data_IF_454963136722
#
_entry.id   IF_454963136722
#
_cell.length_a   1.000
_cell.length_b   1.000
_cell.length_c   1.000
_cell.angle_alpha   90.00
_cell.angle_beta   90.00
_cell.angle_gamma   90.00
#
_symmetry.space_group_name_H-M   'P 1'
#
loop_
_entity.id
_entity.type
_entity.pdbx_description
1 polymer ?
#
# COMPACT_ATOMS: atom_id res chain seq x y z
N UNK A 1 69.16 20.77 19.48
CA UNK A 1 67.95 21.26 20.00
C UNK A 1 67.16 20.37 19.08
N UNK A 2 66.19 19.67 19.49
CA UNK A 2 65.17 18.70 18.77
C UNK A 2 63.99 19.67 18.82
N UNK A 3 63.54 20.22 17.90
CA UNK A 3 62.15 20.84 17.71
C UNK A 3 60.74 19.43 17.52
N UNK A 4 59.96 19.69 18.61
CA UNK A 4 59.18 18.36 18.50
C UNK A 4 57.83 18.83 17.79
N UNK A 5 57.70 18.73 16.33
CA UNK A 5 56.37 18.82 15.55
C UNK A 5 55.42 17.83 16.59
N UNK A 6 54.27 18.77 17.59
CA UNK A 6 53.08 17.74 17.94
C UNK A 6 52.20 17.91 16.64
N UNK A 7 51.92 17.12 16.24
CA UNK A 7 50.88 17.23 14.68
C UNK A 7 49.41 17.27 16.02
N UNK A 8 48.72 18.20 15.59
CA UNK A 8 47.77 18.10 16.16
C UNK A 8 46.55 17.32 15.57
N UNK A 9 46.39 16.27 16.18
CA UNK A 9 44.99 15.38 15.66
C UNK A 9 44.09 15.92 15.69
N UNK A 10 43.41 15.64 14.29
CA UNK A 10 42.72 16.40 13.88
C UNK A 10 41.31 15.87 14.56
N UNK A 11 40.60 16.65 15.64
CA UNK A 11 39.46 15.83 16.28
C UNK A 11 38.24 15.56 14.84
N UNK A 12 38.46 15.02 14.56
CA UNK A 12 37.36 14.09 13.83
C UNK A 12 36.00 13.95 14.77
N UNK A 13 34.95 14.80 14.22
CA UNK A 13 34.03 15.01 15.06
C UNK A 13 33.51 13.30 13.98
N UNK A 14 33.60 12.26 15.24
CA UNK A 14 32.55 11.17 14.64
C UNK A 14 31.29 11.64 15.69
N UNK A 15 30.60 11.93 14.09
CA UNK A 15 29.63 12.03 14.50
C UNK A 15 29.00 10.51 14.33
N UNK A 16 28.72 10.39 15.60
CA UNK A 16 28.31 8.61 15.92
C UNK A 16 26.18 8.98 14.89
N UNK A 17 26.68 8.81 13.76
CA UNK A 17 25.45 8.74 13.39
C UNK A 17 24.47 7.57 14.02
N UNK A 18 23.41 7.54 15.15
CA UNK A 18 22.63 7.10 15.85
C UNK A 18 21.74 6.73 14.58
N UNK A 19 21.32 6.05 14.05
CA UNK A 19 21.07 5.44 12.80
C UNK A 19 19.40 5.00 14.15
N UNK A 20 18.80 6.30 14.26
CA UNK A 20 17.35 6.17 15.00
C UNK A 20 16.67 5.34 14.10
N UNK A 21 16.59 3.72 14.60
CA UNK A 21 15.54 2.56 14.02
C UNK A 21 14.28 2.72 13.92
N UNK A 22 14.08 3.40 12.49
CA UNK A 22 12.32 3.95 12.45
C UNK A 22 11.15 2.67 13.17
N UNK A 23 12.04 1.45 13.35
CA UNK A 23 10.96 0.21 13.73
C UNK A 23 10.89 0.70 15.22
N UNK A 24 11.65 1.02 15.65
CA UNK A 24 11.38 1.64 17.49
C UNK A 24 10.31 2.57 17.73
N UNK A 25 9.96 3.02 16.53
CA UNK A 25 8.61 4.42 16.92
C UNK A 25 7.00 3.67 17.34
N UNK A 26 6.51 4.12 17.91
CA UNK A 26 4.86 3.90 18.18
C UNK A 26 4.50 3.92 16.19
N UNK A 27 3.39 2.87 16.77
CA UNK A 27 2.86 2.52 15.23
C UNK A 27 1.77 3.74 14.76
N UNK A 28 1.50 4.47 15.76
CA UNK A 28 0.68 5.93 15.40
C UNK A 28 1.37 6.75 14.50
N UNK A 29 3.08 7.07 15.56
CA UNK A 29 3.50 7.84 14.75
C UNK A 29 4.22 7.96 13.90
N UNK A 30 4.08 6.24 13.39
CA UNK A 30 5.05 6.25 11.86
C UNK A 30 4.08 6.73 11.24
N UNK A 31 2.91 5.79 11.28
CA UNK A 31 1.57 6.02 10.25
C UNK A 31 1.75 7.74 10.10
N UNK A 32 1.59 8.43 10.98
CA UNK A 32 1.00 9.94 10.66
C UNK A 32 2.40 10.56 9.82
N UNK A 33 3.87 10.03 10.13
CA UNK A 33 4.77 10.50 9.49
C UNK A 33 4.79 10.21 8.21
N UNK A 34 4.38 8.78 7.73
CA UNK A 34 4.33 8.44 6.28
C UNK A 34 2.48 8.62 5.89
N UNK A 35 1.71 9.33 6.61
CA UNK A 35 0.88 10.00 6.24
C UNK A 35 1.46 11.45 5.66
N UNK A 36 1.59 11.76 6.85
CA UNK A 36 2.39 13.16 6.35
C UNK A 36 3.13 13.64 4.92
N UNK A 37 3.83 12.58 5.07
CA UNK A 37 4.70 12.50 4.07
C UNK A 37 4.60 11.78 2.83
N UNK A 38 3.10 11.56 2.59
CA UNK A 38 2.23 11.23 1.32
C UNK A 38 2.62 10.05 1.24
N UNK A 39 3.24 8.92 1.63
CA UNK A 39 3.52 7.55 1.64
C UNK A 39 2.05 7.10 0.69
N UNK A 40 1.14 7.35 1.89
CA UNK A 40 -0.28 6.44 1.07
C UNK A 40 -0.07 6.49 -0.26
N UNK A 41 -0.32 7.78 -0.69
CA UNK A 41 -0.95 8.20 -2.13
C UNK A 41 0.43 7.89 -3.31
N UNK A 42 1.63 7.85 -2.99
CA UNK A 42 2.58 6.89 -3.33
C UNK A 42 2.49 5.69 -3.82
N UNK A 43 2.26 4.98 -2.28
CA UNK A 43 2.09 2.83 -2.47
C UNK A 43 0.54 3.15 -3.12
N UNK A 44 -0.52 3.28 -3.27
CA UNK A 44 -1.71 3.44 -3.34
C UNK A 44 -1.32 3.47 -5.04
N UNK A 45 -0.76 4.43 -5.41
CA UNK A 45 -0.78 4.55 -7.36
C UNK A 45 0.37 3.87 -7.29
N UNK A 46 1.69 2.95 -6.84
CA UNK A 46 2.34 2.21 -7.29
C UNK A 46 1.41 1.00 -7.19
N UNK A 47 0.88 0.58 -6.38
CA UNK A 47 0.13 -0.95 -6.32
C UNK A 47 -0.44 -0.74 -7.58
N UNK A 48 -1.63 0.07 -7.57
CA UNK A 48 -2.18 -0.13 -8.84
C UNK A 48 -2.04 0.24 -10.25
N UNK A 49 -0.26 0.39 -10.69
CA UNK A 49 0.05 0.67 -11.40
C UNK A 49 0.54 -0.94 -12.17
N UNK A 50 1.55 -1.70 -10.80
CA UNK A 50 1.50 -2.71 -10.61
C UNK A 50 0.18 -3.23 -11.00
N UNK A 51 -0.73 -3.27 -10.50
CA UNK A 51 -2.11 -4.70 -10.93
C UNK A 51 -2.07 -4.29 -12.65
N UNK A 52 -2.48 -2.92 -13.03
CA UNK A 52 -2.64 -2.44 -14.33
C UNK A 52 -1.19 -3.51 -15.13
N UNK A 53 -0.06 -3.36 -14.86
CA UNK A 53 0.98 -4.43 -15.45
C UNK A 53 0.61 -5.49 -15.13
N UNK A 54 0.07 -6.50 -13.99
CA UNK A 54 0.14 -7.88 -14.16
C UNK A 54 -1.18 -8.08 -14.84
N UNK A 55 -2.00 -7.07 -15.13
CA UNK A 55 -3.60 -7.67 -15.67
C UNK A 55 -2.78 -7.64 -17.39
N UNK A 56 -2.35 -6.97 -18.05
CA UNK A 56 -1.55 -6.73 -19.11
C UNK A 56 -0.80 -7.66 -19.67
N UNK A 57 0.05 -8.11 -18.40
CA UNK A 57 1.15 -9.41 -18.81
C UNK A 57 -0.29 -10.60 -19.19
N UNK A 58 -1.12 -10.54 -18.48
CA UNK A 58 -1.95 -12.14 -18.62
C UNK A 58 -2.23 -12.01 -20.04
N UNK A 59 -2.35 -10.73 -21.62
CA UNK A 59 -3.02 -10.90 -22.39
C UNK A 59 -4.42 -11.49 -22.55
N UNK A 60 -5.03 -11.09 -21.10
CA UNK A 60 -6.76 -11.49 -21.36
C UNK A 60 -6.61 -12.93 -21.05
N UNK A 61 -6.08 -13.86 -20.69
CA UNK A 61 -5.40 -15.00 -19.72
C UNK A 61 -5.82 -15.23 -17.97
N UNK A 62 -5.95 -13.38 -17.51
CA UNK A 62 -6.66 -13.39 -16.29
C UNK A 62 -7.69 -14.59 -16.07
N UNK A 63 -7.50 -15.46 -14.67
CA UNK A 63 -8.79 -16.25 -14.57
C UNK A 63 -8.99 -15.82 -12.89
N UNK A 64 -7.70 -15.14 -11.90
CA UNK A 64 -7.93 -15.04 -10.87
C UNK A 64 -7.14 -13.75 -10.48
N UNK A 65 -7.51 -12.93 -9.93
CA UNK A 65 -6.89 -11.70 -8.63
C UNK A 65 -7.54 -11.45 -7.44
N UNK A 66 -6.49 -11.18 -6.74
CA UNK A 66 -7.09 -10.57 -5.30
C UNK A 66 -6.43 -9.11 -5.58
N UNK A 67 -7.39 -8.01 -4.83
CA UNK A 67 -6.95 -6.74 -4.84
C UNK A 67 -6.66 -6.30 -3.21
N UNK A 68 -5.71 -5.49 -2.36
CA UNK A 68 -6.42 -5.42 -1.25
C UNK A 68 -6.43 -3.51 -1.23
N UNK A 69 -6.96 -2.81 -0.43
CA UNK A 69 -7.05 -1.73 -0.51
C UNK A 69 -6.99 -0.18 -1.19
N UNK A 70 -6.60 -0.52 -2.27
CA UNK A 70 -6.49 0.69 -3.56
C UNK A 70 -7.63 0.09 -4.46
N UNK A 71 -8.86 -0.65 -4.71
CA UNK A 71 -9.91 -0.50 -5.37
C UNK A 71 -10.51 0.93 -5.51
N UNK A 72 -10.86 0.95 -6.84
CA UNK A 72 -11.67 1.75 -6.92
C UNK A 72 -12.31 1.37 -8.65
N UNK A 73 -13.09 2.42 -8.97
CA UNK A 73 -13.78 1.92 -10.37
C UNK A 73 -13.22 2.28 -11.90
N UNK A 74 -12.16 3.28 -11.76
CA UNK A 74 -10.91 3.06 -12.71
C UNK A 74 -10.14 1.86 -12.67
N UNK A 75 -9.76 1.41 -12.24
CA UNK A 75 -8.98 -0.13 -11.74
C UNK A 75 -10.26 -1.20 -12.29
N UNK A 76 -11.11 -1.11 -11.86
CA UNK A 76 -11.77 -2.32 -12.00
C UNK A 76 -12.60 -2.26 -13.32
N UNK A 77 -12.82 -0.85 -13.73
CA UNK A 77 -13.14 -0.52 -15.07
C UNK A 77 -11.68 -1.41 -16.17
N UNK A 78 -10.78 -0.76 -15.84
CA UNK A 78 -9.60 -1.54 -16.84
C UNK A 78 -9.38 -2.90 -16.74
N UNK A 79 -9.81 -3.40 -15.40
CA UNK A 79 -9.61 -4.78 -15.17
C UNK A 79 -10.49 -6.04 -16.16
N UNK A 80 -11.92 -5.65 -16.12
CA UNK A 80 -12.81 -5.90 -16.70
C UNK A 80 -12.79 -5.71 -18.33
N UNK A 81 -12.23 -4.91 -18.67
CA UNK A 81 -12.02 -4.19 -20.17
C UNK A 81 -10.59 -5.19 -20.52
N UNK A 82 -9.83 -5.89 -20.27
CA UNK A 82 -8.41 -6.65 -20.82
C UNK A 82 -8.80 -8.10 -20.20
N UNK A 83 -9.75 -8.87 -18.92
CA UNK A 83 -9.61 -9.98 -18.56
C UNK A 83 -10.56 -10.49 -18.83
N UNK A 84 -11.47 -10.77 -19.76
CA UNK A 84 -12.80 -11.15 -19.94
C UNK A 84 -12.54 -12.74 -19.80
N UNK A 85 -11.63 -13.11 -19.15
CA UNK A 85 -11.81 -14.97 -18.60
C UNK A 85 -11.87 -15.07 -17.03
N UNK A 86 -11.65 -13.76 -16.52
CA UNK A 86 -11.71 -13.73 -15.47
C UNK A 86 -12.78 -14.26 -14.64
N UNK A 87 -12.68 -15.29 -13.49
CA UNK A 87 -13.30 -16.02 -12.91
C UNK A 87 -13.88 -15.98 -11.15
N UNK A 88 -12.43 -15.50 -11.01
CA UNK A 88 -12.74 -14.95 -9.34
C UNK A 88 -12.08 -13.54 -9.48
N UNK A 89 -12.65 -12.98 -8.39
CA UNK A 89 -12.01 -11.49 -8.04
C UNK A 89 -12.36 -11.67 -6.34
N UNK A 90 -11.75 -11.37 -5.90
CA UNK A 90 -11.59 -11.19 -4.37
C UNK A 90 -10.90 -9.42 -4.08
N UNK A 91 -11.59 -8.78 -3.34
CA UNK A 91 -11.18 -7.73 -2.84
C UNK A 91 -11.26 -7.30 -0.96
N UNK A 92 -10.17 -7.04 -0.68
CA UNK A 92 -9.27 -7.10 0.72
C UNK A 92 -9.66 -5.34 1.21
N UNK A 93 -10.79 -5.01 1.88
CA UNK A 93 -10.69 -3.51 2.29
C UNK A 93 -11.34 -2.65 1.27
N UNK A 94 -12.01 -1.34 1.37
CA UNK A 94 -12.41 -0.31 0.76
C UNK A 94 -13.46 -0.12 0.71
N UNK A 95 -14.24 1.40 0.32
CA UNK A 95 -15.26 1.03 0.20
C UNK A 95 -16.13 0.94 -1.21
N UNK A 96 -17.23 0.61 -0.45
CA UNK A 96 -17.80 -0.46 -2.04
C UNK A 96 -18.08 0.11 -3.18
N UNK A 97 -17.38 0.22 -4.23
CA UNK A 97 -17.30 1.02 -5.35
C UNK A 97 -18.70 1.33 -6.02
N UNK A 98 -19.39 2.10 -6.26
CA UNK A 98 -20.55 2.76 -6.46
C UNK A 98 -21.12 1.84 -7.91
N UNK A 99 -20.50 1.83 -8.58
CA UNK A 99 -20.74 0.80 -9.61
C UNK A 99 -20.09 -0.83 -10.32
N UNK A 100 -20.51 -1.44 -9.08
CA UNK A 100 -20.19 -2.87 -9.38
C UNK A 100 -20.78 -3.70 -10.43
N UNK A 101 -22.11 -2.77 -10.87
CA UNK A 101 -22.88 -3.19 -11.52
C UNK A 101 -22.32 -3.09 -13.21
N UNK A 102 -21.97 -2.09 -13.60
CA UNK A 102 -21.36 -1.88 -14.89
C UNK A 102 -20.08 -2.55 -14.98
N UNK A 103 -18.95 -3.03 -13.67
CA UNK A 103 -18.56 -3.77 -14.00
C UNK A 103 -18.17 -5.38 -13.68
N UNK A 104 -19.29 -5.69 -13.58
CA UNK A 104 -20.05 -7.14 -13.71
C UNK A 104 -20.83 -7.85 -14.69
N UNK A 105 -21.07 -6.19 -15.61
CA UNK A 105 -21.64 -6.83 -17.31
C UNK A 105 -20.81 -7.18 -18.11
N UNK A 106 -18.97 -6.53 -18.12
CA UNK A 106 -17.87 -6.64 -18.56
C UNK A 106 -17.41 -8.54 -18.28
N UNK A 107 -17.55 -8.98 -17.17
CA UNK A 107 -17.23 -9.79 -17.06
C UNK A 107 -17.91 -11.25 -16.89
N UNK A 108 -18.40 -11.71 -18.31
CA UNK A 108 -19.68 -12.59 -18.27
C UNK A 108 -19.34 -14.13 -17.44
N UNK A 109 -17.75 -14.46 -17.31
CA UNK A 109 -17.09 -15.78 -16.94
C UNK A 109 -16.83 -15.65 -15.41
N UNK A 110 -17.45 -14.30 -14.61
CA UNK A 110 -16.76 -14.36 -13.14
C UNK A 110 -18.00 -15.04 -12.10
N UNK A 111 -17.28 -16.44 -12.31
CA UNK A 111 -17.88 -17.82 -10.91
C UNK A 111 -17.87 -17.25 -9.49
N UNK A 112 -17.06 -16.59 -8.95
CA UNK A 112 -16.26 -16.24 -7.32
C UNK A 112 -16.58 -14.64 -7.54
N UNK A 113 -17.16 -14.11 -6.43
CA UNK A 113 -16.69 -12.42 -6.19
C UNK A 113 -16.81 -12.60 -4.32
N UNK A 114 -15.69 -12.00 -4.11
CA UNK A 114 -15.31 -12.00 -2.57
C UNK A 114 -15.27 -10.75 -1.90
N UNK A 115 -15.77 -10.28 -1.22
CA UNK A 115 -15.37 -8.85 -0.21
C UNK A 115 -14.87 -9.89 1.09
N UNK A 116 -13.82 -9.53 1.61
CA UNK A 116 -13.60 -9.71 2.75
C UNK A 116 -13.13 -7.65 3.73
N UNK A 117 -14.03 -7.92 4.34
CA UNK A 117 -13.70 -6.76 5.19
C UNK A 117 -12.66 -6.70 6.14
N UNK A 118 -11.23 -5.98 5.86
CA UNK A 118 -10.63 -6.21 6.84
C UNK A 118 -11.05 -4.97 8.06
N UNK A 119 -12.14 -5.60 8.75
CA UNK A 119 -11.65 -4.86 10.16
C UNK A 119 -10.65 -4.07 10.62
N UNK A 120 -10.30 -2.87 9.66
CA UNK A 120 -8.77 -2.73 9.85
C UNK A 120 -8.96 -1.87 11.60
N UNK A 121 -8.09 -1.88 11.66
CA UNK A 121 -8.05 -2.06 13.47
C UNK A 121 -8.28 -0.48 14.00
N UNK A 122 -9.15 0.62 13.33
CA UNK A 122 -9.83 1.23 13.51
C UNK A 122 -11.04 1.32 14.53
N UNK A 123 -11.44 0.52 14.63
CA UNK A 123 -12.56 0.12 15.92
C UNK A 123 -11.39 0.03 17.51
N UNK A 124 -10.69 -0.48 17.07
CA UNK A 124 -9.41 -0.47 18.56
C UNK A 124 -9.45 0.96 19.11
N UNK A 125 -8.50 1.57 18.01
CA UNK A 125 -8.25 3.33 18.27
C UNK A 125 -9.12 4.63 18.70
N UNK A 126 -10.40 3.90 17.99
CA UNK A 126 -11.81 4.93 18.17
C UNK A 126 -12.61 4.70 19.75
N UNK A 127 -12.34 3.09 20.07
CA UNK A 127 -13.45 2.99 21.11
C UNK A 127 -12.61 3.29 22.19
N UNK A 128 -11.51 3.26 22.31
CA UNK A 128 -10.26 3.37 23.60
C UNK A 128 -10.05 4.75 23.78
N UNK A 129 -10.64 5.63 22.65
CA UNK A 129 -10.94 7.15 22.59
C UNK A 129 -12.19 7.87 23.62
N UNK A 130 -12.95 6.71 23.18
CA UNK A 130 -14.86 7.14 23.83
C UNK A 130 -14.80 6.31 25.45
N UNK A 131 -13.97 5.65 25.90
CA UNK A 131 -14.43 5.23 27.03
C UNK A 131 -13.28 5.46 28.47
N UNK A 132 -12.74 6.88 27.89
CA UNK A 132 -11.63 8.22 28.85
C UNK A 132 -12.75 9.22 28.90
#
# INVERSE_FOLDING_TARGET
MKLKFVLNSKKQWEVKQQTRNWLDLPQDVMANILYRVGVYDILENAQKEMCKHAVDRSQGQLVDITICDFVNEELLGYIANRSSQLKRLEFVGGDICKNWVAFLKKIPLLEELRSRLIVAVWESVVWESFLS
#
